data_IF_567489899487
#
_entry.id   IF_567489899487
#
_cell.length_a   1.000
_cell.length_b   1.000
_cell.length_c   1.000
_cell.angle_alpha   90.00
_cell.angle_beta   90.00
_cell.angle_gamma   90.00
#
_symmetry.space_group_name_H-M   'P 1'
#
loop_
_entity.id
_entity.type
_entity.pdbx_description
1 polymer ?
#
# COMPACT_ATOMS: atom_id res chain seq x y z
N UNK A 1 9.94 -6.14 -3.20
CA UNK A 1 9.46 -4.91 -2.49
C UNK A 1 10.85 -3.68 -2.71
N UNK A 2 11.86 -3.19 -1.86
CA UNK A 2 12.65 -2.35 -1.89
C UNK A 2 12.83 -1.75 -3.68
N UNK A 3 13.16 -3.08 -4.37
CA UNK A 3 13.99 -2.48 -5.34
C UNK A 3 12.53 -2.09 -6.36
N UNK A 4 11.54 -3.11 -6.36
CA UNK A 4 10.47 -2.84 -7.01
C UNK A 4 9.27 -1.54 -6.70
N UNK A 5 9.35 -1.26 -5.42
CA UNK A 5 8.53 0.17 -5.10
C UNK A 5 9.24 1.31 -5.44
N UNK A 6 10.17 1.75 -5.08
CA UNK A 6 11.57 2.70 -4.62
C UNK A 6 12.25 2.94 -6.09
N UNK A 7 12.68 2.05 -6.34
CA UNK A 7 14.09 2.07 -8.04
C UNK A 7 13.40 2.21 -9.10
N UNK A 8 12.16 1.38 -9.01
CA UNK A 8 11.64 0.76 -10.37
C UNK A 8 10.09 1.09 -10.64
N UNK A 9 9.49 1.47 -9.57
CA UNK A 9 8.60 2.52 -9.39
C UNK A 9 8.49 3.88 -10.47
N UNK A 10 7.83 3.61 -11.43
CA UNK A 10 7.81 4.59 -12.41
C UNK A 10 6.80 5.73 -11.88
N UNK A 11 7.02 7.00 -12.60
CA UNK A 11 5.61 8.24 -12.53
C UNK A 11 4.63 7.74 -13.41
N UNK A 12 4.55 6.99 -14.13
CA UNK A 12 3.43 6.22 -15.05
C UNK A 12 2.55 5.13 -13.94
N UNK A 13 3.35 4.28 -13.36
CA UNK A 13 3.13 3.09 -12.78
C UNK A 13 1.77 3.76 -11.56
N UNK A 14 2.95 4.96 -11.44
CA UNK A 14 1.85 5.93 -10.23
C UNK A 14 0.47 6.27 -10.35
N UNK A 15 0.21 5.95 -11.61
CA UNK A 15 -1.22 6.46 -11.99
C UNK A 15 -2.29 4.86 -11.46
N UNK A 16 -2.00 4.28 -10.94
CA UNK A 16 -2.23 3.01 -10.03
C UNK A 16 -3.81 3.44 -8.74
N UNK A 17 -3.30 5.18 -8.70
CA UNK A 17 -4.70 5.77 -7.77
C UNK A 17 -5.43 6.21 -8.95
N UNK A 18 -5.32 6.17 -9.61
CA UNK A 18 -6.94 6.87 -10.55
C UNK A 18 -7.82 5.92 -10.33
N UNK A 19 -8.99 6.73 -9.83
CA UNK A 19 -10.34 6.39 -9.38
C UNK A 19 -11.43 5.37 -10.75
N UNK A 20 -10.99 5.37 -11.92
CA UNK A 20 -11.34 5.15 -13.21
C UNK A 20 -10.69 3.57 -13.72
N UNK A 21 -10.76 2.98 -14.65
CA UNK A 21 -10.14 1.75 -14.99
C UNK A 21 -8.69 2.08 -15.66
N UNK A 22 -8.21 3.38 -15.97
CA UNK A 22 -6.92 4.00 -16.55
C UNK A 22 -6.35 3.61 -14.96
N UNK A 23 -6.62 2.92 -13.77
CA UNK A 23 -5.58 2.58 -13.03
C UNK A 23 -4.74 1.18 -13.74
N UNK A 24 -5.28 0.06 -14.28
CA UNK A 24 -5.42 -1.01 -14.16
C UNK A 24 -3.58 -1.19 -15.25
N UNK A 25 -3.50 -0.64 -16.15
CA UNK A 25 -2.39 -1.08 -17.31
C UNK A 25 -0.97 -0.46 -15.91
N UNK A 26 -0.89 0.89 -15.09
CA UNK A 26 -0.43 1.17 -14.38
C UNK A 26 0.25 0.23 -12.95
N UNK A 27 -1.01 -0.38 -12.56
CA UNK A 27 -1.13 -1.16 -11.56
C UNK A 27 -0.29 -2.57 -11.99
N UNK A 28 -0.98 -3.26 -13.25
CA UNK A 28 -0.18 -4.49 -13.63
C UNK A 28 1.06 -4.43 -14.42
N UNK A 29 1.44 -3.11 -14.33
CA UNK A 29 2.83 -3.24 -14.88
C UNK A 29 3.96 -2.88 -13.40
N UNK A 30 3.32 -2.63 -12.33
CA UNK A 30 3.94 -2.38 -10.98
C UNK A 30 3.78 -3.85 -10.29
N UNK A 31 2.93 -4.64 -10.58
CA UNK A 31 2.83 -6.05 -9.83
C UNK A 31 3.55 -6.56 -10.57
N UNK A 32 3.87 -6.01 -11.92
CA UNK A 32 4.55 -7.18 -12.74
C UNK A 32 5.80 -7.00 -12.42
N UNK A 33 6.29 -5.68 -12.40
CA UNK A 33 7.52 -5.86 -11.62
C UNK A 33 8.19 -6.69 -10.14
N UNK A 34 7.50 -7.15 -9.63
CA UNK A 34 7.39 -7.99 -8.55
C UNK A 34 7.05 -9.55 -8.71
N UNK A 35 6.08 -9.96 -9.17
CA UNK A 35 6.29 -10.65 -10.04
C UNK A 35 7.54 -11.05 -11.06
N UNK A 36 8.21 -10.45 -11.73
CA UNK A 36 9.26 -10.73 -12.91
C UNK A 36 10.48 -11.07 -11.86
N UNK A 37 10.61 -10.57 -10.36
CA UNK A 37 11.64 -10.94 -9.29
C UNK A 37 10.94 -12.04 -8.65
N UNK A 38 10.04 -12.34 -8.80
CA UNK A 38 9.44 -13.73 -7.66
C UNK A 38 9.65 -15.16 -8.65
N UNK A 39 9.42 -14.82 -10.03
CA UNK A 39 9.95 -15.80 -11.55
C UNK A 39 11.29 -15.99 -11.25
N UNK A 40 12.29 -14.68 -11.33
CA UNK A 40 12.99 -15.46 -11.24
C UNK A 40 13.97 -15.83 -10.26
N UNK A 41 13.48 -15.46 -9.14
CA UNK A 41 13.56 -16.25 -8.10
C UNK A 41 13.58 -17.94 -8.02
N UNK A 42 12.12 -18.41 -8.43
CA UNK A 42 11.64 -19.69 -8.81
C UNK A 42 12.57 -20.36 -10.21
N UNK A 43 12.54 -19.02 -11.39
CA UNK A 43 13.46 -19.78 -12.25
C UNK A 43 14.97 -20.67 -11.70
N UNK A 44 15.40 -19.97 -11.08
CA UNK A 44 16.57 -19.64 -9.93
C UNK A 44 16.76 -21.23 -9.02
N UNK A 45 15.82 -21.66 -8.33
CA UNK A 45 15.93 -22.13 -7.07
C UNK A 45 15.13 -23.54 -7.50
N UNK A 46 14.04 -23.53 -8.56
CA UNK A 46 12.57 -24.54 -8.44
C UNK A 46 11.70 -24.66 -9.57
N UNK A 47 11.95 -24.40 -10.45
CA UNK A 47 11.82 -23.72 -11.92
C UNK A 47 10.63 -24.26 -12.36
N UNK A 48 9.77 -25.71 -11.99
CA UNK A 48 8.64 -26.07 -11.91
C UNK A 48 7.33 -25.10 -11.14
N UNK A 49 8.10 -24.59 -9.93
CA UNK A 49 7.43 -23.56 -9.20
C UNK A 49 7.49 -22.52 -9.88
N UNK A 50 7.09 -21.99 -10.95
CA UNK A 50 6.84 -20.87 -11.68
C UNK A 50 6.06 -19.78 -11.80
N UNK A 51 4.78 -20.59 -11.55
CA UNK A 51 3.26 -20.56 -11.00
C UNK A 51 3.09 -19.35 -9.68
N UNK A 52 4.43 -19.56 -8.37
CA UNK A 52 4.45 -18.63 -7.85
C UNK A 52 4.52 -17.48 -8.03
N UNK A 53 4.93 -17.21 -9.15
CA UNK A 53 5.05 -15.65 -9.96
C UNK A 53 3.42 -15.01 -9.88
N UNK A 54 2.83 -15.75 -10.49
CA UNK A 54 1.50 -15.72 -11.07
C UNK A 54 0.86 -15.48 -9.87
N UNK A 55 0.93 -16.51 -8.81
CA UNK A 55 0.15 -15.92 -7.34
C UNK A 55 0.31 -14.81 -6.92
N UNK A 56 1.86 -14.19 -7.04
CA UNK A 56 2.57 -12.97 -5.94
C UNK A 56 2.04 -11.64 -7.17
N UNK A 57 2.18 -11.90 -8.32
CA UNK A 57 0.97 -10.99 -9.34
C UNK A 57 -0.35 -10.79 -9.14
N UNK A 58 -0.95 -11.51 -8.73
CA UNK A 58 -3.01 -11.91 -8.18
C UNK A 58 -2.86 -10.57 -6.97
N UNK A 59 -1.42 -11.34 -5.99
CA UNK A 59 -2.12 -10.81 -4.54
C UNK A 59 -1.42 -9.54 -4.15
N UNK A 60 -0.34 -9.28 -5.11
CA UNK A 60 0.10 -7.37 -5.26
C UNK A 60 -0.89 -7.01 -6.16
N UNK A 61 -1.40 -7.23 -7.45
CA UNK A 61 -2.50 -6.45 -7.94
C UNK A 61 -3.65 -6.27 -7.14
N UNK A 62 -4.28 -6.78 -6.58
CA UNK A 62 -5.25 -6.94 -5.47
C UNK A 62 -4.97 -6.18 -4.16
N UNK A 63 -3.96 -6.51 -3.56
CA UNK A 63 -3.79 -5.57 -2.67
C UNK A 63 -3.63 -4.33 -2.80
N UNK A 64 -2.58 -4.31 -3.99
CA UNK A 64 -2.32 -2.30 -4.28
C UNK A 64 -3.69 -2.00 -4.60
N UNK A 65 -4.55 -2.98 -5.66
CA UNK A 65 -6.24 -1.75 -5.56
C UNK A 65 -7.08 -1.58 -4.56
N UNK A 66 -6.99 -2.36 -3.72
CA UNK A 66 -7.52 -1.92 -2.63
C UNK A 66 -6.94 -0.98 -1.76
N UNK A 67 -6.01 -0.68 -1.89
CA UNK A 67 -5.10 0.11 -0.84
C UNK A 67 -4.99 1.87 -1.52
N UNK A 68 -4.81 1.54 -3.18
CA UNK A 68 -4.77 2.59 -3.86
C UNK A 68 -6.20 3.11 -4.51
N UNK A 69 -7.20 2.56 -4.17
CA UNK A 69 -8.48 2.95 -5.07
C UNK A 69 -9.23 3.85 -3.95
N UNK A 70 -9.89 4.86 -4.61
CA UNK A 70 -10.29 6.04 -3.56
C UNK A 70 -11.90 5.64 -3.05
N UNK A 71 -12.27 4.62 -3.18
CA UNK A 71 -13.36 4.16 -2.77
C UNK A 71 -12.85 2.96 -1.48
N UNK A 72 -11.85 2.69 -1.45
CA UNK A 72 -11.26 1.76 -0.54
C UNK A 72 -10.08 2.53 0.57
N UNK A 73 -9.37 1.91 0.76
CA UNK A 73 -8.47 2.30 1.89
C UNK A 73 -7.68 3.67 1.22
N UNK A 74 -7.71 4.07 -0.03
CA UNK A 74 -7.00 5.40 -0.60
C UNK A 74 -7.70 6.74 -0.36
N UNK A 75 -9.28 6.74 0.24
CA UNK A 75 -9.73 8.02 0.61
C UNK A 75 -9.11 8.44 1.43
N UNK A 76 -8.09 7.71 2.58
CA UNK A 76 -7.45 7.98 3.47
C UNK A 76 -6.25 9.03 2.94
N UNK A 77 -5.96 10.07 3.76
CA UNK A 77 -4.36 10.71 3.81
C UNK A 77 -4.08 11.12 4.71
N UNK A 78 -2.90 10.81 4.51
CA UNK A 78 -1.66 11.72 5.21
C UNK A 78 -1.59 13.17 5.85
N UNK A 79 -0.85 13.88 6.67
CA UNK A 79 -0.81 14.71 7.03
C UNK A 79 0.52 15.18 7.27
N UNK A 80 1.22 15.94 6.33
CA UNK A 80 2.62 16.09 6.51
C UNK A 80 3.09 16.71 7.42
N UNK A 81 4.24 16.56 8.19
CA UNK A 81 4.70 17.02 9.67
C UNK A 81 3.87 18.49 9.97
N UNK A 82 4.37 20.02 8.81
CA UNK A 82 3.71 20.86 9.16
C UNK A 82 2.17 21.00 9.05
N UNK A 83 1.28 20.09 8.49
CA UNK A 83 0.14 19.98 8.45
C UNK A 83 -0.57 19.53 9.94
N UNK A 84 0.45 18.41 10.28
CA UNK A 84 -0.04 17.75 11.54
C UNK A 84 -0.10 18.79 12.62
N UNK A 85 1.90 19.47 12.68
CA UNK A 85 1.82 20.67 13.93
C UNK A 85 0.39 21.81 14.05
N UNK A 86 -0.39 22.00 12.72
CA UNK A 86 -1.55 22.94 12.56
C UNK A 86 -2.61 22.90 13.48
N UNK A 87 -2.80 21.23 12.88
CA UNK A 87 -4.30 20.99 13.50
C UNK A 87 -3.89 21.00 14.99
N UNK A 88 -2.61 20.37 15.54
CA UNK A 88 -2.61 20.75 17.13
C UNK A 88 -2.72 22.18 17.76
N UNK A 89 -2.09 23.00 17.05
CA UNK A 89 -1.94 24.52 17.28
C UNK A 89 -3.77 24.92 16.93
N UNK A 90 -4.40 24.21 16.13
CA UNK A 90 -5.69 24.79 15.84
C UNK A 90 -6.92 24.42 16.85
N UNK A 91 -6.62 23.36 17.77
CA UNK A 91 -7.12 22.56 18.89
C UNK A 91 -6.98 23.54 19.73
N UNK A 92 -5.74 23.50 20.50
CA UNK A 92 -5.20 24.74 21.23
C UNK A 92 -6.10 25.90 21.47
N UNK A 93 -6.49 26.44 20.03
CA UNK A 93 -6.97 27.55 20.15
C UNK A 93 -8.61 27.45 20.22
N UNK A 94 -8.90 26.43 19.78
CA UNK A 94 -10.57 25.85 19.68
C UNK A 94 -10.75 25.76 20.65
N UNK A 95 -10.17 24.95 21.85
CA UNK A 95 -10.78 25.03 23.10
C UNK A 95 -10.43 26.16 23.78
N UNK A 96 -9.84 27.06 23.43
CA UNK A 96 -9.83 28.21 24.34
C UNK A 96 -10.82 29.36 24.29
N UNK A 97 -11.57 28.56 23.17
CA UNK A 97 -12.53 29.76 22.41
C UNK A 97 -13.78 29.28 22.91
N UNK A 98 -14.80 29.76 24.11
CA UNK A 98 -16.23 29.06 23.68
C UNK A 98 -16.71 28.99 22.79
N UNK A 99 -17.50 28.06 22.69
CA UNK A 99 -18.45 27.88 21.42
C UNK A 99 -17.53 27.03 19.34
N UNK A 100 -16.37 26.55 19.83
CA UNK A 100 -15.72 25.78 18.48
C UNK A 100 -16.10 24.95 18.01
N UNK A 101 -17.41 23.46 18.61
CA UNK A 101 -17.74 22.48 18.88
C UNK A 101 -17.14 21.79 16.91
N UNK A 102 -17.51 23.07 16.03
CA UNK A 102 -17.55 22.77 14.32
C UNK A 102 -16.07 22.50 13.94
N UNK A 103 -15.20 23.61 14.57
CA UNK A 103 -13.02 23.34 14.49
C UNK A 103 -13.10 22.11 14.94
N UNK A 104 -13.18 21.97 16.40
CA UNK A 104 -12.96 20.59 17.09
C UNK A 104 -13.55 18.76 16.39
N UNK A 105 -14.49 19.04 15.75
CA UNK A 105 -14.59 18.12 14.61
C UNK A 105 -14.24 18.17 13.64
N UNK A 106 -13.59 18.79 13.03
CA UNK A 106 -12.92 19.08 11.48
C UNK A 106 -11.86 18.66 11.77
N UNK A 107 -11.31 19.45 12.76
CA UNK A 107 -9.42 18.81 13.49
C UNK A 107 -9.80 17.17 13.76
N UNK A 108 -10.57 16.68 14.17
CA UNK A 108 -10.50 15.43 14.64
C UNK A 108 -10.90 14.57 13.53
N UNK A 109 -11.66 14.81 12.34
CA UNK A 109 -11.98 14.45 11.18
C UNK A 109 -10.26 14.10 10.47
N UNK A 110 -9.78 14.90 10.42
CA UNK A 110 -8.55 14.94 9.91
C UNK A 110 -7.62 14.01 10.58
N UNK A 111 -7.15 14.12 11.77
CA UNK A 111 -6.26 13.42 11.91
C UNK A 111 -6.79 11.57 12.15
N UNK A 112 -8.04 11.84 12.50
CA UNK A 112 -8.29 10.16 12.55
C UNK A 112 -8.26 10.03 10.92
N UNK A 113 -8.52 10.70 9.63
CA UNK A 113 -8.04 10.17 8.17
C UNK A 113 -6.30 10.00 8.32
N UNK A 114 -5.36 10.87 8.82
CA UNK A 114 -4.24 10.51 8.85
C UNK A 114 -4.19 9.00 10.04
N UNK A 115 -4.41 9.00 10.57
CA UNK A 115 -4.12 7.26 11.49
C UNK A 115 -4.76 6.57 10.33
N UNK A 116 -6.20 6.68 10.08
CA UNK A 116 -6.10 5.65 8.81
C UNK A 116 -5.55 5.24 7.52
N UNK A 117 -4.88 6.10 7.40
CA UNK A 117 -3.88 6.27 5.82
C UNK A 117 -2.47 5.13 6.50
N UNK A 118 -1.91 5.77 7.85
CA UNK A 118 -0.86 4.73 8.16
C UNK A 118 -1.40 3.51 8.10
N UNK A 119 -2.33 2.78 9.28
CA UNK A 119 -2.85 1.85 9.11
C UNK A 119 -3.13 1.51 8.17
N UNK A 120 -3.48 1.80 6.85
CA UNK A 120 -3.81 1.42 5.62
C UNK A 120 -2.64 0.84 4.79
N UNK A 121 -1.47 1.65 5.23
CA UNK A 121 -0.27 1.25 4.60
C UNK A 121 0.45 0.01 5.48
N UNK A 122 0.40 -0.15 6.77
CA UNK A 122 0.56 -1.02 7.83
C UNK A 122 0.13 -2.01 6.97
N UNK A 123 -1.28 -2.29 6.62
CA UNK A 123 -2.10 -3.38 5.94
C UNK A 123 -1.53 -4.09 5.05
N UNK A 124 -1.29 -3.10 4.19
CA UNK A 124 -0.52 -3.64 3.01
C UNK A 124 0.72 -4.25 3.16
N UNK A 125 1.76 -3.35 3.52
CA UNK A 125 3.07 -4.13 3.90
C UNK A 125 2.71 -5.65 4.60
N UNK A 126 1.67 -5.49 5.60
CA UNK A 126 2.12 -6.75 6.43
C UNK A 126 1.30 -7.97 5.31
N UNK A 127 0.63 -7.67 4.34
CA UNK A 127 0.02 -8.62 2.71
C UNK A 127 0.77 -9.13 2.45
N UNK A 128 1.84 -7.85 1.83
CA UNK A 128 2.73 -8.30 1.32
C UNK A 128 3.64 -9.21 1.65
N UNK A 129 4.41 -8.93 2.33
CA UNK A 129 5.41 -10.12 3.52
C UNK A 129 4.57 -11.26 3.80
N UNK A 130 3.34 -11.40 4.11
CA UNK A 130 2.52 -12.75 4.51
C UNK A 130 2.63 -13.82 3.01
N UNK A 131 2.49 -12.93 1.98
CA UNK A 131 2.76 -13.50 0.10
C UNK A 131 4.37 -14.29 0.62
N UNK A 132 5.36 -13.28 0.80
CA UNK A 132 6.67 -13.45 0.80
C UNK A 132 6.92 -14.74 1.03
N UNK A 133 6.17 -14.93 2.83
CA UNK A 133 6.60 -16.16 3.60
C UNK A 133 5.68 -17.58 2.79
N UNK A 134 4.55 -17.31 2.47
CA UNK A 134 3.94 -18.20 1.93
C UNK A 134 4.94 -18.85 0.59
N UNK A 135 5.40 -17.98 -0.08
CA UNK A 135 5.67 -18.22 -1.35
C UNK A 135 7.41 -19.12 -0.82
N UNK A 136 8.23 -18.61 0.12
CA UNK A 136 8.97 -19.19 0.84
C UNK A 136 9.29 -20.45 1.37
N UNK A 137 7.64 -20.36 2.22
CA UNK A 137 7.27 -21.75 2.83
C UNK A 137 7.27 -22.99 1.54
N UNK A 138 6.40 -22.35 0.86
CA UNK A 138 6.60 -23.71 -0.74
C UNK A 138 7.74 -23.85 -0.97
N UNK A 139 9.18 -22.98 -1.14
CA UNK A 139 9.79 -23.13 -2.05
C UNK A 139 10.98 -24.38 -0.95
N UNK A 140 10.53 -23.85 0.49
CA UNK A 140 11.80 -24.49 1.63
C UNK A 140 11.15 -26.37 1.46
N UNK A 141 9.43 -26.33 1.29
CA UNK A 141 9.00 -27.43 1.59
C UNK A 141 9.18 -28.69 -0.04
N UNK A 142 9.51 -27.55 -1.04
CA UNK A 142 9.95 -28.45 -1.99
C UNK A 142 11.04 -29.55 -2.04
N UNK A 143 11.89 -28.40 -1.14
CA UNK A 143 13.60 -28.68 -0.70
C UNK A 143 13.56 -30.22 -0.02
N UNK A 144 12.75 -30.51 1.03
CA UNK A 144 13.04 -31.08 1.97
C UNK A 144 12.36 -32.71 1.73
N UNK A 145 10.88 -32.43 1.32
CA UNK A 145 10.34 -33.54 1.03
C UNK A 145 10.46 -34.00 -0.80
#
# INVERSE_FOLDING_TARGET
HLMADYFLQTQWMLQKFKPDWGFFLPLLAHAGVHALFTLGVCLFVAPHLWWLAVVDLVAHFIMDRIKAGPKYLGRFKALSGAEYMRTVENEHWAKSSQNNKEMLRAINKKRRHNVYFWRSLGVDQMFHHLTHYYIVFVLIMDKVL
#
